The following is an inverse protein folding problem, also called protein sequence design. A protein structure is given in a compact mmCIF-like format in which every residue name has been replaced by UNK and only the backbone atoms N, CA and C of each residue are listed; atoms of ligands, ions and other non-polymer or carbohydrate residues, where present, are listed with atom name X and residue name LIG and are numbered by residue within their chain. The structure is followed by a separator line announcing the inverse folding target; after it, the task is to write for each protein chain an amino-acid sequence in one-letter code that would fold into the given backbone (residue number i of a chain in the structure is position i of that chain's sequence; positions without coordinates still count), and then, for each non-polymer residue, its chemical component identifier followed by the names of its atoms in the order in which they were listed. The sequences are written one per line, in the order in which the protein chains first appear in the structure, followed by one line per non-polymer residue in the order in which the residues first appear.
data_IF_213568805064
#
_entry.id   IF_213568805064
#
_cell.length_a   1.000
_cell.length_b   1.000
_cell.length_c   1.000
_cell.angle_alpha   90.00
_cell.angle_beta   90.00
_cell.angle_gamma   90.00
#
_symmetry.space_group_name_H-M   'P 1'
#
loop_
_entity.id
_entity.type
_entity.pdbx_description
1 polymer ?
#
# COMPACT_ATOMS: atom_id res chain seq x y z
N UNK A 1 -14.84 -8.20 -8.15
CA UNK A 1 -15.74 -6.90 -7.83
C UNK A 1 -15.63 -6.84 -5.81
N UNK A 2 -15.03 -5.96 -5.72
CA UNK A 2 -15.13 -5.74 -3.89
C UNK A 2 -15.44 -4.47 -3.35
N UNK A 3 -16.37 -4.53 -3.00
CA UNK A 3 -17.41 -3.44 -2.10
C UNK A 3 -16.61 -3.20 -0.58
N UNK A 4 -16.77 -2.15 -0.14
CA UNK A 4 -16.41 -1.38 1.18
C UNK A 4 -15.12 -1.24 1.57
N UNK A 5 -13.96 -2.54 0.74
CA UNK A 5 -12.33 -2.14 1.65
C UNK A 5 -11.55 -0.96 0.52
N UNK A 6 -11.88 -1.11 -0.92
CA UNK A 6 -10.87 -0.70 -1.72
C UNK A 6 -11.25 0.55 -1.75
N UNK A 7 -12.02 1.45 -1.31
CA UNK A 7 -12.89 3.02 -1.62
C UNK A 7 -11.15 4.34 -1.39
N UNK A 8 -10.28 3.96 -0.54
CA UNK A 8 -9.61 4.63 -0.33
C UNK A 8 -8.21 4.46 -1.32
N UNK A 9 -8.48 3.20 -1.79
CA UNK A 9 -7.51 3.07 -3.42
C UNK A 9 -7.96 4.00 -4.62
N UNK A 10 -9.55 4.16 -4.38
CA UNK A 10 -9.94 4.57 -5.56
C UNK A 10 -9.91 6.21 -5.73
N UNK A 11 -10.37 6.53 -4.52
CA UNK A 11 -10.48 8.16 -4.14
C UNK A 11 -10.17 8.05 -2.40
N UNK A 12 -8.59 8.66 -3.07
CA UNK A 12 -8.15 8.98 -2.14
C UNK A 12 -7.76 10.79 -1.81
N UNK A 13 -8.15 11.40 -0.43
CA UNK A 13 -7.95 12.91 -0.14
C UNK A 13 -6.20 13.32 -0.58
N UNK A 14 -5.46 12.01 -0.27
CA UNK A 14 -3.73 12.05 -0.19
C UNK A 14 -3.65 10.73 -0.62
N UNK A 15 -2.48 10.67 -1.66
CA UNK A 15 -1.38 9.66 -1.88
C UNK A 15 0.04 10.16 -1.66
N UNK A 16 0.56 9.46 -0.76
CA UNK A 16 2.19 9.69 -0.20
C UNK A 16 3.07 8.01 -0.99
N UNK A 17 4.07 8.20 -1.65
CA UNK A 17 4.24 7.15 -1.77
C UNK A 17 5.70 6.89 -1.26
N UNK A 18 5.92 5.97 -0.20
CA UNK A 18 6.86 5.70 0.39
C UNK A 18 8.11 5.13 -0.10
N UNK A 19 7.97 4.78 -1.06
CA UNK A 19 9.10 3.56 -1.69
C UNK A 19 9.22 1.97 -1.14
N UNK A 20 10.44 1.64 -1.66
CA UNK A 20 10.77 0.43 -1.51
C UNK A 20 11.35 0.22 0.16
N UNK A 21 10.23 -1.05 0.94
CA UNK A 21 11.16 -1.38 2.19
C UNK A 21 12.10 -2.37 2.08
N UNK A 22 13.12 -2.21 2.36
CA UNK A 22 14.11 -3.39 2.22
C UNK A 22 14.03 -4.39 3.36
N UNK A 23 13.32 -3.38 4.86
CA UNK A 23 13.06 -4.23 5.98
C UNK A 23 12.35 -5.73 6.03
N UNK A 24 11.36 -5.79 5.08
CA UNK A 24 11.21 -7.17 4.84
C UNK A 24 11.81 -8.22 4.47
N UNK A 25 11.03 -9.19 4.73
CA UNK A 25 11.94 -10.67 3.98
C UNK A 25 12.08 -10.46 2.49
N UNK A 26 11.28 -9.58 1.70
CA UNK A 26 10.78 -9.42 0.68
C UNK A 26 10.85 -7.86 0.39
N UNK A 27 11.29 -7.25 -1.24
CA UNK A 27 11.09 -5.90 -1.41
C UNK A 27 9.36 -5.57 -1.54
N UNK A 28 8.78 -4.59 -0.89
CA UNK A 28 7.45 -4.39 -0.38
C UNK A 28 7.71 -2.56 -1.34
N UNK A 29 6.61 -2.34 -1.69
CA UNK A 29 6.64 -0.58 -2.54
C UNK A 29 5.43 -0.52 -0.95
N UNK A 30 5.63 0.73 -0.49
CA UNK A 30 4.65 1.56 0.06
C UNK A 30 3.69 2.43 -0.41
N UNK A 31 2.16 3.00 -0.06
CA UNK A 31 1.71 3.83 -0.15
C UNK A 31 1.20 4.20 0.76
N UNK A 32 1.50 5.70 1.66
CA UNK A 32 0.52 6.36 2.42
C UNK A 32 -0.94 6.35 1.62
N UNK A 33 -2.24 6.09 2.29
CA UNK A 33 -3.31 6.81 1.72
C UNK A 33 -3.86 7.17 2.66
N UNK A 34 -5.14 8.78 2.82
CA UNK A 34 -5.79 9.30 3.81
C UNK A 34 -7.18 9.34 2.43
N UNK A 35 -8.28 8.87 3.41
CA UNK A 35 -9.42 8.61 2.92
C UNK A 35 -10.60 10.03 3.16
N UNK A 36 -11.67 10.04 2.64
CA UNK A 36 -12.14 11.17 2.88
C UNK A 36 -13.21 11.58 4.00
N UNK A 37 -13.33 10.22 5.30
CA UNK A 37 -13.13 10.42 6.74
C UNK A 37 -12.22 10.87 7.37
N UNK A 38 -10.78 11.18 6.53
CA UNK A 38 -9.60 11.11 7.61
C UNK A 38 -8.86 10.04 8.11
N UNK A 39 -9.79 9.01 7.84
CA UNK A 39 -8.62 7.78 8.18
C UNK A 39 -7.49 7.69 7.55
N UNK A 40 -6.40 7.17 7.86
CA UNK A 40 -5.03 6.58 7.43
C UNK A 40 -4.77 5.54 7.54
N UNK A 41 -4.24 5.22 5.84
CA UNK A 41 -4.18 3.55 5.50
C UNK A 41 -2.80 3.66 4.87
N UNK A 42 -2.40 1.92 4.94
CA UNK A 42 -1.25 1.47 4.18
C UNK A 42 -1.65 0.44 3.53
N UNK A 43 -1.02 0.92 1.63
CA UNK A 43 -1.03 -0.36 0.79
C UNK A 43 0.43 -0.31 1.23
N UNK A 44 0.76 -1.58 1.00
CA UNK A 44 1.56 -2.82 1.03
C UNK A 44 1.57 -3.62 -0.34
N UNK A 45 2.55 -3.31 -1.17
CA UNK A 45 2.36 -3.80 -2.67
C UNK A 45 3.72 -5.00 -1.90
N UNK A 46 4.08 -5.81 -1.93
CA UNK A 46 4.79 -6.78 -2.48
C UNK A 46 5.76 -6.89 -3.79
N UNK A 47 6.44 -7.17 -3.64
CA UNK A 47 7.46 -7.22 -5.38
C UNK A 47 8.24 -8.26 -5.21
N UNK A 48 7.66 -8.89 -6.92
CA UNK A 48 8.39 -10.78 -6.89
C UNK A 48 9.04 -9.64 -8.19
N UNK A 49 10.67 -10.61 -8.21
CA UNK A 49 11.18 -10.52 -9.58
C UNK A 49 10.99 -11.92 -10.46
N UNK A 50 10.94 -11.40 -11.37
CA UNK A 50 10.43 -13.20 -12.20
C UNK A 50 11.85 -13.25 -13.01
N UNK A 51 11.94 -14.74 -13.19
CA UNK A 51 13.28 -15.24 -14.45
C UNK A 51 13.95 -14.80 -15.17
N UNK A 52 12.97 -13.29 -15.74
CA UNK A 52 13.83 -12.71 -16.78
C UNK A 52 14.12 -11.16 -16.22
N UNK A 53 14.43 -11.32 -14.36
CA UNK A 53 14.48 -9.48 -14.12
C UNK A 53 13.65 -8.78 -14.12
N UNK A 54 12.25 -9.22 -14.71
CA UNK A 54 11.22 -8.07 -14.17
C UNK A 54 10.64 -7.70 -13.00
N UNK A 55 10.61 -6.87 -12.82
CA UNK A 55 9.56 -6.51 -11.28
C UNK A 55 8.27 -6.83 -11.30
N UNK A 56 7.07 -7.36 -10.34
CA UNK A 56 5.84 -7.42 -10.56
C UNK A 56 5.73 -7.22 -9.11
N UNK A 57 4.03 -6.71 -9.46
CA UNK A 57 3.22 -6.44 -8.01
C UNK A 57 3.05 -7.56 -7.55
N UNK A 58 2.97 -8.46 -6.37
CA UNK A 58 2.39 -9.81 -5.93
C UNK A 58 1.14 -9.50 -4.91
N UNK A 59 0.51 -9.02 -5.33
CA UNK A 59 -0.98 -8.47 -4.46
C UNK A 59 -0.80 -7.08 -3.69
N UNK A 60 -1.84 -6.91 -3.34
CA UNK A 60 -1.84 -5.95 -2.30
C UNK A 60 -2.66 -5.95 -1.03
N UNK A 61 -1.33 -5.42 -0.27
CA UNK A 61 -2.56 -5.63 1.40
C UNK A 61 -3.25 -4.50 1.64
N UNK A 62 -4.03 -3.90 2.64
CA UNK A 62 -4.31 -2.65 3.04
C UNK A 62 -4.68 -2.49 4.20
N UNK A 63 -4.03 -2.13 5.18
CA UNK A 63 -3.87 -1.76 6.93
C UNK A 63 -4.55 -0.58 7.02
N UNK A 64 -5.52 -0.52 7.80
CA UNK A 64 -5.73 0.46 8.35
C UNK A 64 -5.15 1.09 9.87
N UNK A 65 -4.64 1.97 9.63
CA UNK A 65 -3.88 2.66 10.91
C UNK A 65 -4.32 3.13 11.91
N UNK A 66 -4.49 2.40 12.66
CA UNK A 66 -5.42 2.98 14.12
C UNK A 66 -4.71 3.71 14.82
N UNK A 67 -4.50 5.06 15.08
CA UNK A 67 -3.70 5.95 16.13
C UNK A 67 -2.31 6.41 15.52
N UNK A 68 -2.16 7.71 15.99
CA UNK A 68 -1.31 8.85 15.56
C UNK A 68 0.01 8.47 15.41
N UNK A 69 0.45 8.67 14.29
CA UNK A 69 2.03 8.81 13.90
C UNK A 69 2.60 9.66 15.39
N UNK A 70 3.20 9.00 16.09
CA UNK A 70 4.32 9.44 16.96
C UNK A 70 5.38 9.98 15.60
#
# INVERSE_FOLDING_TARGET
MIENGYKVLLDPISIRFDGLDSRFQSAVYRIKLISHDGQHWLALYPMIVTKKGTWKINGCRLLQLTGKLI
#
